data_IF_515902708865
#
_entry.id   IF_515902708865
#
_cell.length_a   1.000
_cell.length_b   1.000
_cell.length_c   1.000
_cell.angle_alpha   90.00
_cell.angle_beta   90.00
_cell.angle_gamma   90.00
#
_symmetry.space_group_name_H-M   'P 1'
#
loop_
_entity.id
_entity.type
_entity.pdbx_description
1 polymer ?
#
# COMPACT_ATOMS: atom_id res chain seq x y z
N UNK A 1 -19.17 -3.77 14.59
CA UNK A 1 -19.52 -3.88 13.03
C UNK A 1 -19.22 -5.55 12.63
N UNK A 2 -20.37 -5.68 12.19
CA UNK A 2 -20.07 -7.14 11.60
C UNK A 2 -19.17 -7.05 10.31
N UNK A 3 -18.76 -8.14 10.56
CA UNK A 3 -17.32 -8.46 9.61
C UNK A 3 -18.09 -8.58 8.35
N UNK A 4 -18.54 -7.60 6.96
CA UNK A 4 -19.37 -7.55 6.04
C UNK A 4 -18.13 -8.71 4.79
N UNK A 5 -17.29 -9.43 5.36
CA UNK A 5 -16.64 -10.60 4.93
C UNK A 5 -17.02 -11.48 4.36
N UNK A 6 -17.06 -12.32 3.24
CA UNK A 6 -18.03 -13.57 3.40
C UNK A 6 -16.69 -14.76 3.42
N UNK A 7 -17.10 -15.26 4.65
CA UNK A 7 -16.47 -16.41 5.71
C UNK A 7 -16.74 -17.55 4.58
N UNK A 8 -15.49 -18.41 4.09
CA UNK A 8 -15.61 -19.60 3.56
C UNK A 8 -16.35 -20.65 4.29
N UNK A 9 -17.27 -21.83 3.55
CA UNK A 9 -17.41 -22.07 4.53
C UNK A 9 -16.94 -23.52 4.41
N UNK A 10 -16.81 -24.17 5.31
CA UNK A 10 -15.97 -25.76 5.47
C UNK A 10 -16.71 -26.83 5.19
N UNK A 11 -16.69 -27.45 4.49
CA UNK A 11 -17.47 -28.60 4.25
C UNK A 11 -18.92 -28.50 4.17
N UNK A 12 -19.59 -29.26 4.58
CA UNK A 12 -21.44 -29.26 4.44
C UNK A 12 -21.71 -28.86 5.91
N UNK A 13 -20.93 -28.39 6.66
CA UNK A 13 -21.10 -27.69 8.17
C UNK A 13 -21.10 -25.99 8.32
N UNK A 14 -21.85 -25.94 9.56
CA UNK A 14 -21.58 -24.18 10.15
C UNK A 14 -20.37 -24.31 10.27
N UNK A 15 -18.92 -24.58 10.06
CA UNK A 15 -17.99 -23.73 10.60
C UNK A 15 -17.53 -22.69 9.03
N UNK A 16 -16.68 -21.83 9.51
CA UNK A 16 -16.62 -20.25 8.62
C UNK A 16 -14.92 -20.04 8.57
N UNK A 17 -14.24 -19.54 7.89
CA UNK A 17 -13.01 -19.31 7.76
C UNK A 17 -12.58 -18.33 6.82
N UNK A 18 -11.70 -17.72 7.62
CA UNK A 18 -11.03 -16.35 6.56
C UNK A 18 -9.82 -16.73 5.82
N UNK A 19 -9.29 -16.48 4.59
CA UNK A 19 -7.90 -16.55 4.96
C UNK A 19 -7.45 -15.56 4.42
N UNK A 20 -6.00 -15.57 4.93
CA UNK A 20 -5.22 -13.95 5.26
C UNK A 20 -3.92 -14.16 4.41
N UNK A 21 -3.25 -13.25 4.04
CA UNK A 21 -1.77 -13.45 3.24
C UNK A 21 -1.03 -12.84 4.89
N UNK A 22 -0.08 -13.63 5.43
CA UNK A 22 0.54 -12.87 6.64
C UNK A 22 1.92 -13.36 6.38
N UNK A 23 2.85 -12.77 6.62
CA UNK A 23 4.11 -12.68 7.69
C UNK A 23 3.97 -13.54 8.84
N UNK A 24 4.70 -14.03 8.99
CA UNK A 24 5.61 -14.70 10.21
C UNK A 24 6.73 -14.46 11.05
N UNK A 25 6.81 -14.13 12.13
CA UNK A 25 8.30 -14.24 12.48
C UNK A 25 8.32 -15.40 13.47
N UNK A 26 9.03 -16.27 13.36
CA UNK A 26 9.57 -17.46 13.64
C UNK A 26 10.76 -17.56 14.79
N UNK A 27 10.86 -17.65 15.66
CA UNK A 27 11.96 -17.67 17.12
C UNK A 27 11.75 -19.33 17.46
N UNK A 28 12.89 -19.45 18.52
CA UNK A 28 13.26 -20.76 18.91
C UNK A 28 12.18 -20.74 20.04
N UNK A 29 11.35 -19.47 20.69
CA UNK A 29 10.66 -19.84 21.80
C UNK A 29 9.26 -18.67 21.08
N UNK A 30 9.08 -18.32 20.31
CA UNK A 30 7.82 -16.98 19.98
C UNK A 30 7.73 -17.27 18.61
N UNK A 31 6.41 -17.36 18.51
CA UNK A 31 5.66 -17.45 16.73
C UNK A 31 4.76 -16.66 16.82
N UNK A 32 5.63 -14.88 16.24
CA UNK A 32 4.57 -13.96 15.98
C UNK A 32 4.12 -13.68 14.51
N UNK A 33 3.02 -13.06 14.33
CA UNK A 33 2.05 -12.99 12.96
C UNK A 33 1.30 -11.70 12.85
N UNK A 34 1.38 -10.92 11.84
CA UNK A 34 0.67 -10.21 11.08
C UNK A 34 0.36 -10.53 10.46
N UNK A 35 -0.98 -9.76 9.36
CA UNK A 35 -1.47 -10.37 8.37
C UNK A 35 -1.86 -8.99 7.65
N UNK A 36 -2.00 -9.09 6.21
CA UNK A 36 -1.69 -8.05 5.39
C UNK A 36 -3.27 -7.09 5.44
N UNK A 37 -2.61 -5.75 5.75
CA UNK A 37 -3.79 -4.87 5.66
C UNK A 37 -4.06 -4.07 4.70
N UNK A 38 -3.21 -3.61 3.39
CA UNK A 38 -3.90 -3.19 2.39
C UNK A 38 -3.36 -4.50 1.12
N UNK A 39 -4.20 -4.77 0.68
CA UNK A 39 -4.64 -6.03 0.13
C UNK A 39 -5.33 -4.95 -1.29
N UNK A 40 -4.70 -6.09 -2.77
CA UNK A 40 -3.89 -5.89 -3.93
C UNK A 40 -5.94 -5.30 -4.53
N UNK A 41 -6.07 -4.60 -5.01
CA UNK A 41 -7.47 -4.17 -5.80
C UNK A 41 -7.35 -5.11 -6.47
N UNK A 42 -8.52 -5.74 -7.22
CA UNK A 42 -9.24 -7.00 -7.85
C UNK A 42 -8.02 -8.01 -8.15
N UNK A 43 -7.31 -8.51 -6.88
CA UNK A 43 -6.22 -9.37 -6.81
C UNK A 43 -6.61 -10.32 -5.55
N UNK A 44 -6.59 -9.36 -4.82
CA UNK A 44 -6.83 -9.78 -2.90
C UNK A 44 -8.20 -9.56 -2.50
N UNK A 45 -8.65 -8.41 -3.21
CA UNK A 45 -9.51 -7.89 -2.55
C UNK A 45 -10.58 -7.32 -4.03
N UNK A 46 -11.74 -8.12 -4.08
CA UNK A 46 -12.78 -7.86 -4.98
C UNK A 46 -14.33 -7.35 -4.47
N UNK A 47 -14.44 -6.39 -4.91
CA UNK A 47 -16.05 -5.42 -4.19
C UNK A 47 -16.77 -6.53 -4.75
N UNK A 48 -17.85 -6.53 -3.92
CA UNK A 48 -18.47 -7.16 -4.83
C UNK A 48 -19.51 -6.63 -5.65
N UNK A 49 -19.69 -5.10 -6.00
CA UNK A 49 -20.11 -5.41 -7.06
C UNK A 49 -19.98 -5.59 -8.75
N UNK A 50 -18.12 -5.95 -8.48
CA UNK A 50 -16.70 -6.21 -9.81
C UNK A 50 -17.31 -8.19 -9.64
N UNK A 51 -18.35 -8.68 -8.70
CA UNK A 51 -18.35 -10.23 -8.54
C UNK A 51 -18.08 -10.50 -10.25
N UNK A 52 -17.90 -9.95 -11.17
CA UNK A 52 -18.15 -10.29 -12.76
C UNK A 52 -16.53 -10.79 -12.40
N UNK A 53 -15.73 -10.15 -12.50
CA UNK A 53 -14.50 -10.28 -12.60
C UNK A 53 -13.68 -11.60 -11.50
N UNK A 54 -14.32 -12.12 -10.84
CA UNK A 54 -14.06 -13.43 -10.16
C UNK A 54 -13.53 -14.12 -11.21
N UNK A 55 -14.02 -13.98 -12.45
CA UNK A 55 -13.66 -15.51 -13.56
C UNK A 55 -12.41 -15.16 -13.72
N UNK A 56 -12.04 -14.07 -14.20
CA UNK A 56 -10.96 -13.54 -14.36
C UNK A 56 -9.54 -13.28 -13.58
N UNK A 57 -9.93 -13.12 -12.08
CA UNK A 57 -8.31 -13.33 -10.85
C UNK A 57 -8.36 -14.78 -11.24
N UNK A 58 -9.39 -16.13 -11.43
CA UNK A 58 -8.78 -17.31 -11.26
C UNK A 58 -7.94 -17.84 -12.22
N UNK A 59 -8.44 -17.16 -13.14
CA UNK A 59 -7.43 -17.33 -14.89
C UNK A 59 -6.05 -16.91 -14.22
N UNK A 60 -5.40 -15.90 -13.45
CA UNK A 60 -4.22 -15.92 -13.45
C UNK A 60 -3.99 -16.44 -11.73
N UNK A 61 -4.30 -17.39 -11.52
CA UNK A 61 -4.11 -18.42 -10.08
C UNK A 61 -4.02 -17.92 -9.08
N UNK A 62 -4.55 -16.88 -8.55
CA UNK A 62 -5.09 -15.80 -7.55
C UNK A 62 -5.97 -17.34 -6.48
N UNK A 63 -5.96 -16.85 -5.15
CA UNK A 63 -6.99 -17.59 -4.20
C UNK A 63 -7.94 -17.12 -4.28
N UNK A 64 -8.57 -18.37 -4.49
CA UNK A 64 -10.51 -18.24 -4.91
C UNK A 64 -11.04 -17.63 -3.33
N UNK A 65 -11.25 -16.05 -4.07
CA UNK A 65 -12.33 -15.49 -3.04
C UNK A 65 -11.20 -14.23 -2.52
N UNK A 66 -11.93 -13.29 -2.11
CA UNK A 66 -11.26 -12.56 -1.07
C UNK A 66 -10.62 -12.57 0.04
N UNK A 67 -9.48 -12.04 0.66
CA UNK A 67 -8.61 -12.39 1.21
C UNK A 67 -9.62 -10.85 2.84
N UNK A 68 -8.99 -11.36 4.16
CA UNK A 68 -9.36 -10.72 4.64
C UNK A 68 -7.92 -10.09 5.23
N UNK A 69 -8.12 -8.45 5.63
CA UNK A 69 -6.89 -7.71 5.82
C UNK A 69 -7.28 -7.56 7.51
N UNK A 70 -5.84 -6.98 7.41
CA UNK A 70 -5.82 -6.87 9.10
C UNK A 70 -6.82 -5.01 9.17
N UNK A 71 -7.18 -4.37 9.94
CA UNK A 71 -7.22 -2.77 10.20
C UNK A 71 -5.88 -2.11 10.41
N UNK A 72 -5.37 -2.18 10.90
CA UNK A 72 -3.85 -1.88 11.32
C UNK A 72 -2.26 -2.66 11.46
N UNK A 73 -1.48 -1.81 11.14
CA UNK A 73 -0.06 -2.42 10.43
C UNK A 73 0.82 -2.81 12.35
N UNK A 74 0.87 -3.82 12.30
CA UNK A 74 1.62 -4.37 13.47
C UNK A 74 2.75 -4.53 13.30
N UNK A 75 3.93 -4.32 14.40
CA UNK A 75 4.96 -4.40 14.28
C UNK A 75 5.24 -5.77 15.02
N UNK A 76 6.41 -6.27 14.93
CA UNK A 76 7.04 -7.81 15.04
C UNK A 76 8.33 -7.71 15.97
N UNK A 77 8.70 -8.31 17.19
CA UNK A 77 9.49 -7.94 18.15
C UNK A 77 10.70 -8.98 17.77
N UNK A 78 11.94 -9.29 17.43
CA UNK A 78 12.83 -9.71 17.23
C UNK A 78 14.29 -9.40 18.56
N UNK A 79 14.21 -10.45 19.14
CA UNK A 79 15.21 -9.84 20.34
C UNK A 79 15.60 -8.13 21.04
N UNK A 80 16.12 -7.22 20.84
CA UNK A 80 15.72 -6.18 21.07
C UNK A 80 15.27 -5.36 20.19
N UNK A 81 15.06 -5.88 18.94
CA UNK A 81 15.01 -4.74 17.66
C UNK A 81 12.77 -4.99 17.13
N UNK A 82 12.69 -4.52 17.05
CA UNK A 82 11.00 -4.01 16.47
C UNK A 82 11.23 -4.20 14.82
N UNK A 83 10.04 -5.22 14.38
CA UNK A 83 10.49 -5.07 13.09
C UNK A 83 8.83 -4.52 12.35
N UNK A 84 9.00 -3.82 11.08
CA UNK A 84 7.89 -3.52 10.46
C UNK A 84 8.08 -4.22 9.10
N UNK A 85 6.94 -5.29 8.99
CA UNK A 85 7.11 -6.40 7.77
C UNK A 85 6.55 -5.89 6.77
N UNK A 86 6.37 -5.24 5.89
CA UNK A 86 5.42 -5.10 4.45
C UNK A 86 5.21 -6.27 3.44
N UNK A 87 4.00 -6.89 3.34
CA UNK A 87 3.70 -7.54 2.47
C UNK A 87 3.63 -6.79 0.97
N UNK A 88 4.57 -7.14 0.09
CA UNK A 88 4.03 -7.30 -1.41
C UNK A 88 4.14 -5.96 -1.28
N UNK A 89 2.09 -5.44 -1.99
CA UNK A 89 2.11 -4.30 -2.59
C UNK A 89 1.93 -3.47 -1.05
N UNK A 90 1.69 -3.45 0.27
CA UNK A 90 1.94 -2.47 1.04
C UNK A 90 3.18 -1.86 1.14
N UNK A 91 4.15 -1.85 0.73
CA UNK A 91 5.61 -0.94 0.17
C UNK A 91 5.03 -0.39 -0.73
N UNK A 92 4.33 0.22 -1.43
CA UNK A 92 3.61 1.10 -2.46
C UNK A 92 3.57 2.01 -1.37
N UNK A 93 2.53 2.26 -0.50
CA UNK A 93 1.69 2.69 0.62
C UNK A 93 3.05 3.92 1.70
N UNK A 94 2.99 4.58 1.30
CA UNK A 94 3.85 5.49 2.13
C UNK A 94 4.01 5.45 3.39
N UNK A 95 2.57 6.03 3.96
CA UNK A 95 2.04 6.31 5.04
C UNK A 95 1.66 5.37 5.65
N UNK A 96 1.15 3.98 5.10
CA UNK A 96 0.92 2.51 5.99
C UNK A 96 2.36 2.28 6.29
N UNK A 97 3.74 2.50 5.49
CA UNK A 97 4.92 1.85 6.06
C UNK A 97 5.42 2.58 7.34
N UNK A 98 4.69 4.30 6.85
CA UNK A 98 5.57 5.42 8.12
C UNK A 98 4.95 4.70 9.27
N UNK A 99 3.52 3.89 9.24
CA UNK A 99 2.84 4.07 10.64
C UNK A 99 3.69 2.78 11.38
N UNK A 100 4.65 1.67 11.04
CA UNK A 100 5.23 0.82 11.43
C UNK A 100 5.95 1.70 12.36
N UNK A 101 6.94 2.76 11.47
CA UNK A 101 7.83 3.61 12.58
C UNK A 101 7.92 4.02 13.35
N UNK A 102 6.21 4.83 13.20
CA UNK A 102 5.66 5.70 14.34
C UNK A 102 5.07 4.78 15.43
N UNK A 103 5.01 3.56 14.99
CA UNK A 103 4.64 2.37 15.97
C UNK A 103 5.87 1.45 16.54
N UNK A 104 6.93 2.20 16.35
CA UNK A 104 8.48 1.57 17.17
C UNK A 104 9.29 0.65 16.20
N UNK A 105 9.19 0.16 14.81
CA UNK A 105 10.01 -0.07 14.20
C UNK A 105 11.02 0.03 13.89
N UNK A 106 12.08 -0.35 13.84
CA UNK A 106 13.50 0.29 14.36
C UNK A 106 13.99 0.16 12.69
N UNK A 107 13.65 -1.11 12.18
CA UNK A 107 13.92 -1.76 10.81
C UNK A 107 12.99 -1.97 10.14
N UNK A 108 12.70 -2.16 8.49
CA UNK A 108 11.54 -2.41 7.84
C UNK A 108 12.08 -3.79 6.73
N UNK A 109 11.41 -4.49 6.67
CA UNK A 109 10.87 -5.79 6.23
C UNK A 109 10.04 -5.88 4.69
N UNK A 110 10.28 -6.17 3.99
CA UNK A 110 9.60 -6.39 2.35
C UNK A 110 9.66 -7.52 2.09
N UNK A 111 8.08 -8.22 2.18
CA UNK A 111 8.32 -10.00 1.66
C UNK A 111 7.33 -9.74 0.52
N UNK A 112 8.03 -10.31 -1.00
CA UNK A 112 7.16 -9.75 -2.11
C UNK A 112 7.32 -11.35 -2.73
N UNK A 113 6.17 -11.42 -3.90
CA UNK A 113 6.04 -12.31 -5.04
C UNK A 113 5.97 -11.36 -6.33
N UNK A 114 6.99 -10.98 -6.81
CA UNK A 114 6.76 -9.83 -8.01
C UNK A 114 7.09 -11.08 -9.59
N UNK A 115 6.71 -12.20 -9.29
CA UNK A 115 6.46 -13.18 -10.41
C UNK A 115 5.45 -12.61 -11.12
N UNK A 116 4.01 -12.07 -10.58
CA UNK A 116 3.03 -11.38 -11.35
C UNK A 116 3.43 -9.95 -12.53
N UNK A 117 4.49 -9.54 -12.03
CA UNK A 117 4.67 -8.76 -13.07
C UNK A 117 5.53 -9.02 -14.21
N UNK A 118 6.07 -10.38 -14.66
CA UNK A 118 7.15 -11.12 -16.09
C UNK A 118 7.77 -10.14 -15.59
N UNK A 119 8.73 -10.14 -16.69
CA UNK A 119 9.75 -9.05 -17.17
C UNK A 119 9.06 -7.92 -17.90
N UNK A 120 8.91 -7.24 -17.01
CA UNK A 120 8.21 -5.74 -17.16
C UNK A 120 9.26 -4.41 -16.52
N UNK A 121 8.78 -3.42 -16.75
CA UNK A 121 8.82 -2.26 -15.46
C UNK A 121 8.21 -2.68 -14.45
N UNK A 122 7.42 -3.22 -14.42
CA UNK A 122 6.30 -3.25 -13.01
C UNK A 122 7.24 -3.74 -11.68
N UNK A 123 8.14 -4.81 -11.82
CA UNK A 123 9.07 -5.46 -10.71
C UNK A 123 9.81 -4.72 -10.13
N UNK A 124 10.56 -3.77 -11.23
CA UNK A 124 11.44 -2.64 -11.08
C UNK A 124 11.20 -1.66 -10.29
N UNK A 125 10.10 -1.16 -10.70
CA UNK A 125 9.03 0.34 -9.89
C UNK A 125 9.05 -0.17 -9.02
N UNK A 126 8.22 -0.94 -8.34
CA UNK A 126 8.21 -1.91 -7.45
C UNK A 126 9.05 -2.56 -6.19
N UNK A 127 10.62 -2.35 -7.21
CA UNK A 127 11.51 -2.10 -6.06
C UNK A 127 12.35 -1.17 -5.96
N UNK A 128 11.96 0.14 -6.74
CA UNK A 128 11.97 1.36 -6.29
C UNK A 128 11.81 1.87 -4.78
N UNK A 129 10.26 1.29 -4.80
CA UNK A 129 9.35 1.72 -3.77
C UNK A 129 10.14 1.67 -2.27
N UNK A 130 10.89 0.43 -1.97
CA UNK A 130 11.28 0.19 -1.04
C UNK A 130 12.85 1.48 -0.60
N UNK A 131 13.30 2.02 -1.84
CA UNK A 131 14.01 3.23 -1.94
C UNK A 131 13.93 4.28 -1.26
N UNK A 132 12.31 5.01 -1.55
CA UNK A 132 11.06 5.79 -0.67
C UNK A 132 11.21 5.74 0.35
N UNK A 133 10.45 4.42 0.67
CA UNK A 133 9.94 4.01 2.25
C UNK A 133 11.52 3.91 3.06
N UNK A 134 12.38 3.77 2.88
CA UNK A 134 13.75 3.88 3.71
C UNK A 134 14.13 5.24 3.69
N UNK A 135 13.75 6.16 2.70
CA UNK A 135 14.30 7.83 2.88
C UNK A 135 13.47 8.47 3.68
N UNK A 136 12.08 8.17 3.85
CA UNK A 136 11.10 8.46 3.96
C UNK A 136 10.83 8.69 5.82
N UNK A 137 11.05 7.25 5.97
CA UNK A 137 11.24 6.91 7.32
C UNK A 137 12.32 6.75 7.97
N UNK A 138 13.64 6.93 7.26
CA UNK A 138 14.98 7.00 7.40
C UNK A 138 15.62 5.53 8.32
N UNK A 139 14.75 4.59 7.66
CA UNK A 139 15.26 2.70 7.76
C UNK A 139 15.81 2.27 7.33
N UNK A 140 16.76 1.33 7.77
CA UNK A 140 17.16 0.36 6.58
C UNK A 140 16.04 -0.70 6.07
N UNK A 141 16.27 -1.23 4.74
CA UNK A 141 15.34 -2.01 4.55
C UNK A 141 15.72 -3.36 3.91
N UNK A 142 15.21 -4.91 4.94
CA UNK A 142 15.59 -6.05 3.91
C UNK A 142 14.03 -6.25 3.20
N UNK A 143 14.65 -6.57 1.94
CA UNK A 143 14.14 -6.70 0.63
C UNK A 143 14.07 -8.32 0.65
N UNK A 144 13.02 -9.00 0.50
CA UNK A 144 12.74 -10.31 0.01
C UNK A 144 11.56 -10.62 -0.76
N UNK A 145 12.38 -10.87 -2.38
CA UNK A 145 11.22 -11.64 -3.26
C UNK A 145 11.62 -12.79 -3.87
N UNK A 146 9.89 -13.70 -4.15
CA UNK A 146 10.31 -14.93 -4.99
C UNK A 146 11.19 -14.90 -6.45
N UNK A 147 10.59 -13.92 -7.22
CA UNK A 147 11.14 -14.32 -8.72
C UNK A 147 11.61 -12.97 -8.99
N UNK A 148 11.24 -11.69 -7.96
CA UNK A 148 12.23 -10.22 -8.27
C UNK A 148 13.47 -9.83 -7.59
N UNK A 149 13.50 -8.65 -7.23
CA UNK A 149 14.78 -8.33 -7.29
C UNK A 149 14.57 -8.32 -5.22
N UNK A 150 15.29 -9.15 -5.38
CA UNK A 150 16.05 -9.17 -3.39
C UNK A 150 16.98 -7.91 -3.78
N UNK A 151 17.10 -6.95 -1.99
CA UNK A 151 17.90 -5.86 -1.91
C UNK A 151 18.20 -5.58 -0.56
N UNK A 152 19.32 -4.98 0.08
CA UNK A 152 19.36 -4.16 1.33
C UNK A 152 19.22 -2.66 0.48
N UNK A 153 18.60 -1.77 1.42
CA UNK A 153 18.84 -0.47 1.31
C UNK A 153 19.20 -0.27 2.70
N UNK A 154 19.83 1.01 2.57
CA UNK A 154 20.70 1.97 3.56
C UNK A 154 19.33 3.15 4.42
N UNK A 155 19.50 3.38 5.03
CA UNK A 155 18.68 4.99 5.83
C UNK A 155 18.35 6.09 4.72
N UNK A 156 19.21 6.09 3.91
CA UNK A 156 19.15 7.48 3.11
C UNK A 156 18.80 6.52 1.08
N UNK A 157 18.04 5.06 0.95
CA UNK A 157 17.82 4.25 -0.08
C UNK A 157 18.98 4.35 -0.79
N UNK A 158 20.17 3.98 -0.63
CA UNK A 158 21.24 3.50 -1.13
C UNK A 158 21.02 1.75 -1.14
N UNK A 159 21.28 1.08 -2.47
CA UNK A 159 21.25 -0.31 -2.48
C UNK A 159 22.37 -0.60 -2.17
N UNK A 160 22.47 -1.41 -0.89
CA UNK A 160 24.09 -1.70 -0.81
C UNK A 160 24.38 -3.49 -1.20
N UNK A 161 23.04 -3.79 -1.82
CA UNK A 161 23.26 -5.02 -2.50
C UNK A 161 21.81 -5.55 -3.24
N UNK A 162 21.97 -5.99 -4.25
CA UNK A 162 20.56 -6.81 -5.01
C UNK A 162 21.22 -7.54 -5.76
N UNK A 163 19.73 -8.66 -6.05
CA UNK A 163 19.89 -9.98 -6.54
C UNK A 163 19.71 -9.58 -8.10
N UNK A 164 19.59 -10.15 -8.83
CA UNK A 164 18.81 -10.31 -10.23
C UNK A 164 17.98 -10.83 -10.35
N UNK A 165 16.62 -10.09 -11.27
CA UNK A 165 15.69 -11.02 -11.34
C UNK A 165 15.39 -12.22 -11.86
N UNK A 166 14.60 -13.27 -11.67
CA UNK A 166 14.72 -14.82 -11.96
C UNK A 166 15.84 -15.72 -12.12
N UNK A 167 17.12 -15.00 -11.26
CA UNK A 167 18.13 -16.13 -10.76
C UNK A 167 18.07 -16.52 -9.05
N UNK A 168 18.21 -17.82 -8.84
CA UNK A 168 18.30 -18.15 -7.42
C UNK A 168 19.59 -17.64 -7.17
N UNK A 169 19.16 -16.70 -5.70
CA UNK A 169 20.83 -15.85 -5.03
C UNK A 169 20.43 -15.91 -3.84
N UNK A 170 21.93 -16.05 -3.13
CA UNK A 170 21.45 -15.38 -1.36
C UNK A 170 22.87 -14.25 -1.17
N UNK A 171 22.00 -13.57 -0.58
CA UNK A 171 22.77 -11.90 -0.40
C UNK A 171 22.58 -11.93 1.16
N UNK A 172 23.85 -11.89 1.83
CA UNK A 172 23.77 -11.49 3.37
C UNK A 172 24.51 -9.83 3.59
N UNK A 173 23.69 -9.02 4.66
CA UNK A 173 24.04 -7.84 4.83
C UNK A 173 24.05 -7.21 6.80
N UNK A 174 24.98 -6.54 7.35
CA UNK A 174 24.52 -5.74 8.11
C UNK A 174 23.74 -4.39 8.20
N UNK A 175 22.75 -4.32 8.63
CA UNK A 175 21.68 -2.94 8.87
C UNK A 175 21.91 -2.50 10.25
N UNK A 176 21.94 -1.23 9.83
CA UNK A 176 21.87 -0.38 11.06
C UNK A 176 20.32 -0.14 11.87
N UNK A 177 19.76 -0.58 12.21
CA UNK A 177 18.85 0.02 13.13
C UNK A 177 18.93 1.35 13.80
N UNK A 178 17.20 2.16 13.29
CA UNK A 178 17.21 3.13 13.89
C UNK A 178 15.81 3.69 14.77
N UNK A 179 15.83 4.57 15.95
CA UNK A 179 14.22 4.35 16.62
C UNK A 179 13.84 5.55 16.18
N UNK A 180 14.55 6.74 15.77
CA UNK A 180 14.00 8.10 15.20
C UNK A 180 12.74 8.25 14.75
N UNK A 181 12.01 8.92 15.03
CA UNK A 181 10.55 8.49 14.41
C UNK A 181 10.73 10.20 13.32
N UNK A 182 10.19 10.30 12.04
CA UNK A 182 10.62 11.15 10.72
C UNK A 182 9.37 11.93 11.38
N UNK A 183 9.28 13.19 10.38
CA UNK A 183 8.27 14.21 10.37
C UNK A 183 7.40 13.03 9.80
N UNK A 184 7.50 13.01 8.34
CA UNK A 184 6.60 12.12 7.39
C UNK A 184 6.24 11.01 8.42
N UNK A 185 6.78 9.85 8.96
CA UNK A 185 5.98 9.15 9.68
C UNK A 185 4.91 9.51 10.69
N UNK A 186 5.50 9.99 11.31
CA UNK A 186 4.24 11.17 12.44
C UNK A 186 3.68 11.61 12.01
N UNK A 187 3.65 12.35 10.53
CA UNK A 187 2.42 13.07 10.14
C UNK A 187 1.64 12.21 8.95
N UNK A 188 1.90 11.31 8.53
CA UNK A 188 1.45 10.92 7.20
C UNK A 188 1.85 11.63 6.14
N UNK A 189 1.11 11.30 4.56
CA UNK A 189 1.31 12.50 3.78
C UNK A 189 0.40 13.47 3.88
N UNK A 190 1.39 14.54 4.71
CA UNK A 190 0.35 16.02 4.29
C UNK A 190 0.17 16.94 3.44
N UNK A 191 1.29 16.61 2.78
CA UNK A 191 1.32 17.11 1.31
C UNK A 191 0.22 16.82 0.74
N UNK A 192 -0.13 15.69 -0.03
CA UNK A 192 -1.34 15.41 -0.81
C UNK A 192 -2.64 15.84 -0.04
N UNK A 193 -2.97 16.14 1.80
CA UNK A 193 -3.66 16.31 2.09
C UNK A 193 -4.27 17.93 1.53
N UNK A 194 -2.59 18.78 2.44
CA UNK A 194 -2.59 19.96 1.23
C UNK A 194 -3.29 20.37 0.07
N UNK A 195 -2.59 19.58 -0.52
CA UNK A 195 -3.63 19.36 -2.13
C UNK A 195 -4.09 19.23 -2.69
N UNK A 196 -4.95 18.69 -1.96
CA UNK A 196 -6.48 18.23 -1.88
C UNK A 196 -7.15 19.02 -1.51
N UNK A 197 -6.52 19.91 -0.53
CA UNK A 197 -7.64 20.85 0.49
C UNK A 197 -7.27 22.39 -0.91
N UNK A 198 -5.90 22.39 -1.16
CA UNK A 198 -6.25 23.51 -2.09
C UNK A 198 -6.71 23.50 -3.00
N UNK A 199 -6.73 22.20 -3.71
CA UNK A 199 -7.46 22.15 -5.11
C UNK A 199 -9.08 22.15 -5.09
N UNK A 200 -9.52 21.57 -4.18
CA UNK A 200 -11.08 21.72 -3.24
C UNK A 200 -11.80 23.50 -3.56
N UNK A 201 -10.40 24.11 -2.69
CA UNK A 201 -11.01 25.30 -2.94
C UNK A 201 -10.71 25.80 -4.46
N UNK A 202 -9.91 25.51 -5.11
CA UNK A 202 -9.82 26.13 -6.64
C UNK A 202 -10.98 25.37 -6.80
N UNK A 203 -11.23 24.58 -6.80
CA UNK A 203 -12.93 23.98 -7.57
C UNK A 203 -13.98 25.04 -7.16
N UNK A 204 -14.14 25.22 -5.97
CA UNK A 204 -15.03 26.03 -5.64
C UNK A 204 -15.18 27.35 -5.92
N UNK A 205 -14.05 27.74 -6.11
CA UNK A 205 -13.81 29.10 -6.89
C UNK A 205 -14.06 29.50 -8.27
N UNK A 206 -13.66 28.31 -9.11
CA UNK A 206 -13.94 28.00 -10.45
C UNK A 206 -15.80 27.89 -10.92
N UNK A 207 -16.31 26.85 -9.89
CA UNK A 207 -17.59 27.18 -9.86
C UNK A 207 -18.50 28.34 -9.91
N UNK A 208 -17.97 29.21 -8.48
CA UNK A 208 -18.57 29.96 -8.36
C UNK A 208 -18.59 31.39 -9.12
N UNK A 209 -17.30 31.43 -9.94
CA UNK A 209 -16.92 32.32 -10.90
C UNK A 209 -17.94 31.60 -12.46
N UNK A 210 -18.16 30.69 -12.62
CA UNK A 210 -18.79 30.07 -13.67
C UNK A 210 -20.14 30.27 -13.44
N UNK A 211 -20.66 30.23 -12.61
CA UNK A 211 -22.28 30.38 -12.65
C UNK A 211 -22.35 31.89 -12.57
N UNK A 212 -21.47 32.71 -11.82
CA UNK A 212 -21.89 34.44 -11.72
C UNK A 212 -21.49 34.90 -12.95
N UNK A 213 -20.71 34.35 -13.89
CA UNK A 213 -20.36 34.66 -15.32
C UNK A 213 -21.93 33.85 -16.31
N UNK A 214 -22.17 32.41 -16.24
CA UNK A 214 -23.38 32.40 -16.45
C UNK A 214 -24.56 33.46 -16.28
N UNK A 215 -24.67 33.94 -14.81
CA UNK A 215 -25.78 34.52 -14.50
C UNK A 215 -25.77 35.97 -15.13
N UNK A 216 -24.73 36.50 -15.38
CA UNK A 216 -24.63 37.77 -16.09
C UNK A 216 -24.93 38.38 -17.23
N UNK A 217 -24.40 36.66 -18.24
CA UNK A 217 -24.81 36.77 -19.60
C UNK A 217 -25.82 36.35 -19.83
N UNK A 218 -26.81 35.12 -19.39
CA UNK A 218 -28.10 35.30 -19.02
C UNK A 218 -29.15 36.29 -18.98
N UNK A 219 -28.53 37.62 -18.27
CA UNK A 219 -29.09 38.69 -18.07
C UNK A 219 -28.45 39.89 -19.15
N UNK A 220 -27.69 39.84 -19.67
CA UNK A 220 -27.20 40.58 -20.71
C UNK A 220 -28.29 40.10 -22.18
N UNK A 221 -28.42 38.76 -22.14
CA UNK A 221 -29.02 38.12 -23.43
C UNK A 221 -31.00 38.70 -23.59
N UNK A 222 -30.89 38.74 -22.19
CA UNK A 222 -32.85 39.11 -21.62
C UNK A 222 -33.02 40.75 -22.05
N UNK A 223 -31.98 41.65 -21.74
CA UNK A 223 -31.90 43.12 -22.04
C UNK A 223 -31.58 42.87 -23.63
N UNK A 224 -31.18 42.34 -24.19
CA UNK A 224 -30.89 42.90 -25.90
C UNK A 224 -32.27 42.47 -26.40
N UNK A 225 -32.50 41.33 -26.21
CA UNK A 225 -34.40 40.74 -26.55
C UNK A 225 -35.26 41.94 -26.20
N UNK A 226 -35.09 42.74 -25.25
CA UNK A 226 -35.94 43.62 -24.71
C UNK A 226 -36.36 44.90 -25.41
N UNK A 227 -34.78 45.27 -26.21
CA UNK A 227 -34.82 46.69 -26.82
C UNK A 227 -34.91 46.28 -27.92
N UNK A 228 -35.11 45.44 -28.62
CA UNK A 228 -35.74 44.80 -30.64
C UNK A 228 -36.94 44.41 -30.46
N UNK A 229 -38.15 44.94 -29.60
CA UNK A 229 -39.56 45.22 -29.16
C UNK A 229 -39.93 46.57 -29.17
#
# INVERSE_FOLDING_TARGET
>A
MEDDFPARKLGNGERYYYCHNSALLISSNDLQHRNKSQLTPAVEAIPEWMGFLRNFSLTMGIARGTLKGDPEAKVMTFGNHNIGAAICYESAFGEYVGSFCAKGADLLFVITNDGWWGDTPGYKQHFEFSKLRAIENRRCIARSANTGRSGFFNQRGDVLQQTKYWEPDAIKQTLKANTKVTFYAKNGDYLSRIAVYVTFVLLITWIAKSLLDFGKNRKAAKSTSRKKK
#
